data_IF_775462998102
#
_entry.id   IF_775462998102
#
_cell.length_a   1.000
_cell.length_b   1.000
_cell.length_c   1.000
_cell.angle_alpha   90.00
_cell.angle_beta   90.00
_cell.angle_gamma   90.00
#
_symmetry.space_group_name_H-M   'P 1'
#
loop_
_entity.id
_entity.type
_entity.pdbx_description
1 polymer ?
#
# COMPACT_ATOMS: atom_id res chain seq x y z
N UNK A 1 -3.88 -3.21 22.87
CA UNK A 1 -5.22 -3.40 22.26
C UNK A 1 -5.67 -4.73 22.38
N UNK A 2 -7.11 -5.57 22.28
CA UNK A 2 -7.30 -6.41 22.08
C UNK A 2 -8.20 -6.90 21.21
N UNK A 3 -8.28 -8.22 20.36
CA UNK A 3 -9.74 -8.71 19.26
C UNK A 3 -9.55 -9.74 19.87
N UNK A 4 -10.35 -10.78 19.33
CA UNK A 4 -11.05 -11.96 19.02
C UNK A 4 -11.31 -12.17 18.20
N UNK A 5 -10.86 -13.39 17.71
CA UNK A 5 -11.00 -14.56 15.84
C UNK A 5 -12.71 -14.52 16.34
N UNK A 6 -12.80 -14.55 14.95
CA UNK A 6 -14.59 -14.54 15.23
C UNK A 6 -14.39 -15.49 13.52
N UNK A 7 -15.96 -16.21 13.44
CA UNK A 7 -16.08 -16.97 12.39
C UNK A 7 -17.22 -15.70 11.66
N UNK A 8 -16.58 -15.86 10.22
CA UNK A 8 -17.23 -15.12 9.26
C UNK A 8 -18.15 -15.83 8.13
N UNK A 9 -19.13 -16.52 7.94
CA UNK A 9 -19.29 -17.48 6.75
C UNK A 9 -18.43 -18.24 7.49
N UNK A 10 -17.98 -19.29 6.18
CA UNK A 10 -16.83 -20.01 6.15
C UNK A 10 -15.39 -19.51 6.52
N UNK A 11 -15.38 -18.40 6.95
CA UNK A 11 -13.73 -18.04 7.39
C UNK A 11 -13.48 -17.55 8.53
N UNK A 12 -12.60 -17.27 8.78
CA UNK A 12 -12.09 -16.58 10.02
C UNK A 12 -11.67 -15.37 10.13
N UNK A 13 -11.87 -14.52 11.12
CA UNK A 13 -11.28 -12.93 10.44
C UNK A 13 -11.78 -12.25 11.91
N UNK A 14 -11.17 -11.30 12.35
CA UNK A 14 -11.12 -10.15 13.21
C UNK A 14 -11.53 -8.97 13.20
N UNK A 15 -11.83 -8.66 14.11
CA UNK A 15 -12.70 -7.24 14.08
C UNK A 15 -11.56 -6.01 14.56
N UNK A 16 -10.87 -4.97 13.59
CA UNK A 16 -10.20 -4.07 13.83
C UNK A 16 -11.00 -3.15 14.66
N UNK A 17 -10.65 -2.45 15.91
CA UNK A 17 -11.13 -1.18 16.84
C UNK A 17 -10.93 -0.02 15.24
N UNK A 18 -11.87 0.69 15.78
CA UNK A 18 -11.85 1.77 15.07
C UNK A 18 -10.60 3.08 15.19
N UNK A 19 -9.89 2.63 16.04
CA UNK A 19 -8.89 3.58 16.13
C UNK A 19 -7.58 3.46 15.53
N UNK A 20 -7.93 2.15 14.59
CA UNK A 20 -6.76 1.63 13.59
C UNK A 20 -7.38 2.04 12.17
N UNK A 21 -7.22 3.40 12.08
CA UNK A 21 -7.38 4.51 10.42
C UNK A 21 -7.11 3.62 9.36
N UNK A 22 -7.76 2.33 9.83
CA UNK A 22 -8.53 2.01 7.66
C UNK A 22 -9.55 2.08 7.12
N UNK A 23 -9.49 2.28 6.34
CA UNK A 23 -10.82 2.81 5.47
C UNK A 23 -11.77 1.48 5.35
N UNK A 24 -12.90 1.53 5.60
CA UNK A 24 -13.58 0.34 4.50
C UNK A 24 -13.35 0.01 3.15
N UNK A 25 -13.20 -0.76 2.94
CA UNK A 25 -12.86 -1.51 1.03
C UNK A 25 -11.43 -1.40 0.60
N UNK A 26 -10.52 -1.07 2.05
CA UNK A 26 -8.92 -0.89 1.79
C UNK A 26 -8.80 -2.57 1.66
N UNK A 27 -7.74 -2.84 0.81
CA UNK A 27 -7.07 -4.23 0.64
C UNK A 27 -6.23 -4.05 1.36
N UNK A 28 -6.07 -5.35 2.16
CA UNK A 28 -4.58 -5.55 2.90
C UNK A 28 -3.93 -7.07 2.64
N UNK A 29 -2.84 -6.64 2.12
CA UNK A 29 -1.81 -8.08 2.27
C UNK A 29 -1.31 -8.74 3.46
N UNK A 30 -1.94 -10.12 3.92
CA UNK A 30 -1.76 -10.09 5.38
C UNK A 30 -0.56 -11.54 4.85
N UNK A 31 0.51 -11.08 6.19
CA UNK A 31 1.64 -11.69 6.40
C UNK A 31 1.64 -12.65 7.27
N UNK A 32 2.07 -14.40 7.83
CA UNK A 32 2.15 -14.64 9.29
C UNK A 32 3.93 -15.41 8.83
N UNK A 33 4.46 -14.53 10.33
CA UNK A 33 5.87 -14.65 10.64
C UNK A 33 5.88 -15.43 12.21
N UNK A 34 6.11 -16.12 12.04
CA UNK A 34 6.07 -17.27 13.63
C UNK A 34 4.28 -17.16 13.88
N UNK A 35 3.87 -16.54 15.00
CA UNK A 35 3.32 -16.64 15.87
C UNK A 35 2.08 -15.05 15.67
N UNK A 36 2.84 -14.35 15.10
CA UNK A 36 2.66 -12.20 14.39
C UNK A 36 1.73 -12.69 13.06
N UNK A 37 0.65 -11.74 12.77
CA UNK A 37 -0.11 -11.65 12.01
C UNK A 37 -0.08 -10.44 11.35
N UNK A 38 0.52 -9.85 10.40
CA UNK A 38 1.06 -8.80 9.96
C UNK A 38 -0.41 -8.22 8.60
N UNK A 39 -0.74 -7.23 9.11
CA UNK A 39 -1.94 -6.56 7.64
C UNK A 39 -1.00 -5.49 7.51
N UNK A 40 -1.02 -5.53 6.10
CA UNK A 40 -0.08 -4.44 5.02
C UNK A 40 -1.35 -4.10 4.36
N UNK A 41 -1.45 -2.21 4.19
CA UNK A 41 -2.62 -1.97 3.28
C UNK A 41 -1.66 -2.16 2.04
N UNK A 42 -2.14 -2.56 0.99
CA UNK A 42 -2.03 -2.46 -0.76
C UNK A 42 -1.81 -1.17 -0.94
N UNK A 43 -0.66 -0.47 -1.50
CA UNK A 43 -0.37 0.54 -1.91
C UNK A 43 -0.35 0.64 -3.44
N UNK A 44 -1.65 1.02 -4.38
CA UNK A 44 -0.68 0.81 -5.61
C UNK A 44 0.89 1.74 -5.92
N UNK A 45 1.32 0.40 -6.77
CA UNK A 45 2.73 0.89 -6.98
C UNK A 45 2.66 2.26 -8.26
N UNK A 46 3.41 3.49 -7.72
CA UNK A 46 3.20 4.61 -8.39
C UNK A 46 3.87 4.49 -9.65
N UNK A 47 4.96 3.83 -9.69
CA UNK A 47 5.74 3.24 -10.92
C UNK A 47 5.49 2.37 -11.98
N UNK A 48 4.00 1.86 -11.65
CA UNK A 48 3.63 1.20 -12.93
C UNK A 48 3.03 1.59 -13.85
N UNK A 49 1.97 2.37 -13.34
CA UNK A 49 1.41 3.29 -14.51
C UNK A 49 2.27 4.83 -14.97
N UNK A 50 3.15 4.40 -16.14
CA UNK A 50 3.68 5.15 -16.64
C UNK A 50 2.56 6.38 -16.85
N UNK A 51 1.64 6.24 -17.60
CA UNK A 51 0.88 7.51 -17.66
C UNK A 51 0.22 8.49 -16.93
N UNK A 52 0.68 7.70 -15.33
CA UNK A 52 0.63 9.21 -14.20
C UNK A 52 1.86 9.84 -14.27
N UNK A 53 2.80 9.42 -15.21
CA UNK A 53 4.24 10.21 -15.20
C UNK A 53 4.45 11.62 -16.42
N UNK A 54 3.21 11.65 -16.69
CA UNK A 54 2.66 12.12 -18.03
C UNK A 54 3.14 13.98 -17.79
N UNK A 55 3.96 14.61 -18.28
CA UNK A 55 4.29 16.01 -17.99
C UNK A 55 5.51 16.13 -16.72
N UNK A 56 5.86 14.67 -16.08
CA UNK A 56 6.58 14.77 -15.26
C UNK A 56 7.91 15.24 -15.73
N UNK A 57 8.67 14.44 -16.98
CA UNK A 57 10.13 15.30 -17.61
C UNK A 57 9.93 17.10 -18.00
N UNK A 58 8.74 17.08 -18.67
CA UNK A 58 8.55 18.60 -18.78
C UNK A 58 8.52 20.10 -17.32
N UNK A 59 8.63 19.20 -16.20
CA UNK A 59 8.52 20.26 -14.86
C UNK A 59 10.31 19.68 -14.48
N UNK A 60 11.23 18.87 -15.18
CA UNK A 60 12.71 18.97 -15.38
C UNK A 60 13.53 20.26 -15.58
N UNK A 61 14.11 20.84 -14.74
CA UNK A 61 14.97 21.80 -14.73
C UNK A 61 16.29 21.58 -16.01
N UNK A 62 16.74 22.68 -16.33
CA UNK A 62 18.32 22.18 -17.70
C UNK A 62 19.25 21.49 -16.71
N UNK A 63 19.64 21.95 -15.84
CA UNK A 63 20.53 20.80 -14.57
C UNK A 63 19.85 19.46 -14.91
N UNK A 64 18.66 19.21 -13.99
CA UNK A 64 18.04 17.64 -13.98
C UNK A 64 18.04 16.97 -15.32
N UNK A 65 17.65 17.48 -16.35
CA UNK A 65 17.73 16.89 -17.80
C UNK A 65 19.21 16.20 -18.37
N UNK A 66 20.42 17.19 -18.09
CA UNK A 66 21.91 16.80 -18.37
C UNK A 66 22.01 15.89 -17.27
N UNK A 67 21.67 15.74 -16.56
CA UNK A 67 21.79 14.54 -15.63
C UNK A 67 21.46 12.89 -15.94
N UNK A 68 20.22 13.28 -16.17
CA UNK A 68 19.20 12.06 -17.16
C UNK A 68 19.94 11.95 -18.66
N UNK A 69 20.43 12.28 -19.35
CA UNK A 69 21.39 12.25 -20.69
C UNK A 69 22.99 11.71 -20.36
N UNK A 70 23.07 12.09 -19.10
CA UNK A 70 24.51 11.03 -19.25
C UNK A 70 24.47 9.62 -18.04
N UNK A 71 23.11 9.50 -18.18
CA UNK A 71 22.89 7.28 -18.01
C UNK A 71 22.64 6.59 -19.05
#
# INVERSE_FOLDING_TARGET
>A
MKTKVRSIGNSLGVILPQEINLKKGEELTVYQVDDTIILKPVHANVFEDTAKWDGFYSTLTEEEKEWEEDQ
#
